data_IF_242255610967
#
_entry.id   IF_242255610967
#
_cell.length_a   1.000
_cell.length_b   1.000
_cell.length_c   1.000
_cell.angle_alpha   90.00
_cell.angle_beta   90.00
_cell.angle_gamma   90.00
#
_symmetry.space_group_name_H-M   'P 1'
#
loop_
_entity.id
_entity.type
_entity.pdbx_description
1 polymer ?
#
# COMPACT_ATOMS: atom_id res chain seq x y z
N UNK A 1 -1.19 -23.42 4.91
CA UNK A 1 -1.78 -23.45 6.03
C UNK A 1 -2.78 -22.61 6.54
N UNK A 2 -3.67 -23.79 6.76
CA UNK A 2 -5.35 -23.04 7.68
C UNK A 2 -5.13 -22.84 9.01
N UNK A 3 -5.15 -21.27 9.66
CA UNK A 3 -5.70 -21.35 10.91
C UNK A 3 -6.93 -21.31 10.56
N UNK A 4 -7.51 -21.65 11.78
CA UNK A 4 -8.93 -22.08 12.18
C UNK A 4 -9.38 -21.04 13.50
N UNK A 5 -9.96 -20.11 13.24
CA UNK A 5 -10.81 -19.06 14.87
C UNK A 5 -11.96 -20.01 15.22
N UNK A 6 -12.03 -19.94 16.65
CA UNK A 6 -13.34 -20.74 17.58
C UNK A 6 -13.79 -19.38 18.35
N UNK A 7 -14.82 -19.58 19.02
CA UNK A 7 -15.79 -19.27 19.93
C UNK A 7 -15.32 -17.29 20.44
N UNK A 8 -15.21 -16.86 19.33
CA UNK A 8 -15.17 -15.34 19.35
C UNK A 8 -16.36 -14.65 20.38
N UNK A 9 -15.76 -13.85 20.85
CA UNK A 9 -16.41 -13.07 21.82
C UNK A 9 -16.62 -11.75 21.19
N UNK A 10 -15.70 -11.70 20.22
CA UNK A 10 -15.94 -9.70 19.88
C UNK A 10 -15.48 -10.21 18.21
N UNK A 11 -15.96 -9.77 16.92
CA UNK A 11 -15.09 -9.47 15.90
C UNK A 11 -14.58 -8.07 15.49
N UNK A 12 -13.68 -7.99 15.40
CA UNK A 12 -12.86 -7.06 15.37
C UNK A 12 -13.13 -6.40 13.77
N UNK A 13 -13.22 -5.06 13.56
CA UNK A 13 -12.72 -4.29 12.05
C UNK A 13 -12.00 -4.87 11.50
N UNK A 14 -11.78 -5.33 10.19
CA UNK A 14 -10.40 -5.60 9.36
C UNK A 14 -10.20 -4.31 9.00
N UNK A 15 -8.78 -4.01 9.27
CA UNK A 15 -8.32 -3.25 7.98
C UNK A 15 -6.58 -4.08 7.02
N UNK A 16 -7.42 -3.62 6.25
CA UNK A 16 -6.53 -4.23 4.68
C UNK A 16 -5.43 -3.34 4.65
N UNK A 17 -4.30 -3.99 3.85
CA UNK A 17 -3.13 -3.10 3.04
C UNK A 17 -2.73 -3.59 2.10
N UNK A 18 -2.87 -2.36 1.39
CA UNK A 18 -2.76 -2.85 -0.11
C UNK A 18 -0.76 -2.04 -0.19
N UNK A 19 -0.98 -2.93 -1.47
CA UNK A 19 0.69 -2.59 -1.24
C UNK A 19 1.05 -2.44 -3.04
N UNK A 20 1.79 -1.24 -3.54
CA UNK A 20 1.85 -1.27 -4.85
C UNK A 20 3.52 -1.38 -5.36
N UNK A 21 3.43 -2.21 -6.47
CA UNK A 21 4.76 -2.45 -6.81
C UNK A 21 4.88 -1.45 -7.93
N UNK A 22 6.27 -0.61 -7.56
CA UNK A 22 5.91 0.64 -8.21
C UNK A 22 7.60 1.23 -8.77
N UNK A 23 8.02 2.23 -9.53
CA UNK A 23 9.27 2.70 -9.04
C UNK A 23 9.40 3.74 -10.51
N UNK A 24 10.29 5.08 -10.26
CA UNK A 24 10.58 6.00 -10.39
C UNK A 24 10.13 5.86 -12.17
N UNK A 25 10.89 5.25 -12.90
CA UNK A 25 11.68 4.36 -14.05
C UNK A 25 9.97 3.97 -14.79
N UNK A 26 8.81 3.63 -14.10
CA UNK A 26 7.74 2.49 -14.80
C UNK A 26 7.10 3.78 -15.15
N UNK A 27 6.41 3.95 -16.18
CA UNK A 27 5.92 5.27 -17.01
C UNK A 27 4.15 5.28 -16.53
N UNK A 28 3.77 3.63 -16.12
CA UNK A 28 2.62 2.94 -15.97
C UNK A 28 1.89 3.32 -14.48
N UNK A 29 3.05 3.16 -13.64
CA UNK A 29 3.05 3.41 -12.01
C UNK A 29 2.42 4.55 -11.70
N UNK A 30 1.90 5.55 -12.79
CA UNK A 30 1.58 6.88 -11.76
C UNK A 30 -0.20 6.55 -11.71
N UNK A 31 -0.70 5.48 -12.32
CA UNK A 31 -2.33 5.25 -12.13
C UNK A 31 -2.23 4.24 -10.39
N UNK A 32 -0.91 3.51 -10.57
CA UNK A 32 -1.13 3.54 -8.69
C UNK A 32 -1.08 4.05 -7.73
N UNK A 33 0.02 4.74 -7.85
CA UNK A 33 -0.24 6.26 -7.26
C UNK A 33 -1.69 6.94 -6.89
N UNK A 34 -2.21 7.00 -7.86
CA UNK A 34 -3.94 7.39 -7.90
C UNK A 34 -4.48 6.63 -7.34
N UNK A 35 -4.33 5.66 -7.58
CA UNK A 35 -5.64 4.41 -7.08
C UNK A 35 -4.91 4.41 -5.40
N UNK A 36 -3.73 4.49 -4.96
CA UNK A 36 -3.60 4.64 -3.63
C UNK A 36 -4.39 5.47 -3.15
N UNK A 37 -3.90 6.60 -3.36
CA UNK A 37 -4.56 8.16 -3.18
C UNK A 37 -5.88 8.02 -3.13
N UNK A 38 -6.88 7.39 -4.34
CA UNK A 38 -8.05 7.38 -4.07
C UNK A 38 -8.54 6.42 -3.00
N UNK A 39 -8.14 5.76 -2.39
CA UNK A 39 -8.23 4.90 -0.95
C UNK A 39 -7.64 5.47 0.08
N UNK A 40 -7.25 6.54 0.16
CA UNK A 40 -6.41 6.93 1.40
C UNK A 40 -7.66 7.81 2.50
N UNK A 41 -8.80 8.05 2.13
CA UNK A 41 -9.87 8.04 3.34
C UNK A 41 -10.76 6.72 3.71
N UNK A 42 -10.31 5.95 3.12
CA UNK A 42 -11.28 4.84 3.36
C UNK A 42 -10.50 4.37 4.64
N UNK A 43 -11.21 4.66 5.89
CA UNK A 43 -10.31 4.08 7.60
C UNK A 43 -9.91 2.96 7.42
N UNK A 44 -10.46 2.04 7.01
CA UNK A 44 -10.31 0.74 6.60
C UNK A 44 -8.70 -0.49 5.71
N UNK A 45 -8.29 0.77 4.91
CA UNK A 45 -7.45 0.40 4.34
C UNK A 45 -6.00 1.35 4.30
N UNK A 46 -5.27 0.53 4.46
CA UNK A 46 -3.43 1.49 4.82
C UNK A 46 -2.86 1.20 3.04
N UNK A 47 -2.60 2.25 2.53
CA UNK A 47 -1.67 1.92 1.23
C UNK A 47 -0.38 2.20 1.69
N UNK A 48 0.57 1.62 0.67
CA UNK A 48 1.89 1.49 1.07
C UNK A 48 2.58 1.00 -0.90
N UNK A 49 3.30 2.40 -1.36
CA UNK A 49 4.02 2.16 -2.98
C UNK A 49 5.31 1.06 -2.13
N UNK A 50 5.79 0.28 -2.81
CA UNK A 50 7.20 -0.23 -2.67
C UNK A 50 7.58 -0.44 -3.73
N UNK A 51 8.27 0.26 -3.95
CA UNK A 51 9.82 0.78 -4.89
C UNK A 51 10.61 -0.48 -5.41
N UNK A 52 11.06 0.00 -6.43
CA UNK A 52 12.35 -1.18 -6.91
C UNK A 52 12.68 -0.56 -8.42
N UNK A 53 14.29 -0.60 -8.08
CA UNK A 53 14.87 -0.03 -8.80
C UNK A 53 15.49 1.41 -9.22
N UNK A 54 15.04 2.11 -8.07
CA UNK A 54 15.08 3.38 -7.87
C UNK A 54 15.92 3.98 -6.43
N UNK A 55 15.85 5.02 -6.24
CA UNK A 55 16.79 5.49 -5.10
C UNK A 55 15.58 5.06 -4.01
N UNK A 56 14.33 4.78 -3.81
CA UNK A 56 13.09 5.00 -2.54
C UNK A 56 13.32 3.29 -2.20
N UNK A 57 14.04 2.21 -3.31
CA UNK A 57 14.01 0.77 -3.26
C UNK A 57 14.27 0.30 -1.63
N UNK A 58 13.40 -0.14 -1.10
CA UNK A 58 14.03 -1.37 0.24
C UNK A 58 13.94 -2.75 -0.49
N UNK A 59 15.17 -3.04 -1.31
CA UNK A 59 15.16 -4.09 -1.77
C UNK A 59 14.94 -6.00 -1.20
N UNK A 60 14.65 -5.99 0.18
CA UNK A 60 14.29 -6.78 1.12
C UNK A 60 12.52 -6.81 1.16
N UNK A 61 12.41 -6.08 1.42
CA UNK A 61 10.96 -5.43 1.23
C UNK A 61 10.26 -5.73 0.00
N UNK A 62 10.92 -4.89 -1.29
CA UNK A 62 10.61 -5.51 -2.21
C UNK A 62 10.71 -6.82 -3.07
N UNK A 63 12.20 -7.38 -2.43
CA UNK A 63 11.96 -8.78 -2.94
C UNK A 63 10.91 -9.85 -2.63
N UNK A 64 10.60 -9.54 -1.55
CA UNK A 64 9.38 -10.55 -0.55
C UNK A 64 7.82 -10.18 -1.24
N UNK A 65 7.58 -8.67 -1.77
CA UNK A 65 6.18 -8.14 -2.04
C UNK A 65 6.45 -9.18 -3.77
N UNK A 66 7.61 -9.22 -4.98
CA UNK A 66 7.30 -9.93 -5.92
C UNK A 66 7.00 -11.20 -5.90
N UNK A 67 7.19 -11.94 -4.57
CA UNK A 67 6.56 -13.10 -4.62
C UNK A 67 4.81 -13.46 -3.93
N UNK A 68 4.30 -12.31 -3.60
CA UNK A 68 3.02 -12.05 -3.20
C UNK A 68 1.82 -11.58 -4.70
N UNK A 69 2.91 -10.77 -5.65
CA UNK A 69 2.19 -9.63 -6.51
C UNK A 69 2.57 -9.94 -7.34
N UNK A 70 3.30 -11.09 -8.00
CA UNK A 70 3.48 -11.67 -9.50
C UNK A 70 3.57 -10.61 -10.39
N UNK A 71 3.75 -10.61 -11.74
CA UNK A 71 4.25 -9.82 -13.01
C UNK A 71 5.07 -8.81 -13.46
N UNK A 72 4.29 -7.57 -13.95
CA UNK A 72 5.47 -6.35 -14.08
C UNK A 72 4.85 -5.45 -13.15
N UNK A 73 5.09 -4.31 -13.65
CA UNK A 73 4.80 -2.93 -12.73
C UNK A 73 3.74 -1.95 -13.81
N UNK A 74 3.01 -1.04 -13.33
CA UNK A 74 2.79 -1.67 -11.75
C UNK A 74 2.02 -3.00 -10.99
N UNK A 75 1.93 -3.48 -10.56
CA UNK A 75 1.43 -4.67 -9.88
C UNK A 75 0.64 -4.06 -8.00
N UNK A 76 -0.25 -4.43 -8.00
CA UNK A 76 -1.48 -4.39 -6.84
C UNK A 76 -1.30 -5.27 -6.05
N UNK A 77 -1.48 -5.64 -5.10
CA UNK A 77 -2.49 -6.49 -3.96
C UNK A 77 -2.59 -6.15 -2.68
N UNK A 78 -3.39 -7.34 -2.36
CA UNK A 78 -4.08 -6.68 -0.96
C UNK A 78 -3.67 -7.94 -0.37
N UNK A 79 -3.81 -7.39 1.33
CA UNK A 79 -2.96 -8.35 2.27
C UNK A 79 -2.32 -9.71 1.73
N UNK A 80 -1.40 -9.53 0.80
CA UNK A 80 -0.60 -10.34 0.24
C UNK A 80 -1.50 -11.81 -0.18
N UNK A 81 -3.09 -11.37 -0.46
CA UNK A 81 -3.92 -13.23 -0.25
C UNK A 81 -4.04 -12.61 -2.26
N UNK A 82 -4.68 -11.34 -2.52
CA UNK A 82 -5.18 -10.84 -3.36
C UNK A 82 -4.49 -9.85 -4.42
N UNK A 83 -3.94 -10.35 -6.06
CA UNK A 83 -2.99 -9.67 -6.59
C UNK A 83 -3.94 -9.38 -8.07
N UNK A 84 -3.56 -7.96 -8.31
CA UNK A 84 -3.82 -7.58 -10.05
C UNK A 84 -3.14 -6.01 -10.64
N UNK A 85 -4.11 -5.23 -11.18
CA UNK A 85 -3.68 -4.08 -11.40
C UNK A 85 -4.10 -3.06 -10.04
N UNK A 86 -3.10 -2.28 -9.90
CA UNK A 86 -3.44 -1.73 -8.40
C UNK A 86 -4.68 -0.63 -8.87
N UNK A 87 -5.78 -0.25 -10.13
CA UNK A 87 -6.58 0.15 -10.04
C UNK A 87 -7.89 -0.71 -9.49
N UNK A 88 -7.32 -1.81 -9.02
CA UNK A 88 -8.67 -2.91 -8.26
C UNK A 88 -8.50 -2.79 -7.08
N UNK A 89 -7.70 -2.15 -6.76
CA UNK A 89 -7.19 -1.92 -5.08
C UNK A 89 -8.46 -1.67 -4.42
N UNK A 90 -10.00 -0.71 -4.95
CA UNK A 90 -10.85 -0.74 -3.95
C UNK A 90 -12.12 -2.35 -4.00
N UNK A 91 -11.66 -2.62 -5.34
CA UNK A 91 -12.55 -4.29 -5.63
C UNK A 91 -11.81 -5.27 -4.62
N UNK A 92 -10.45 -5.09 -4.79
CA UNK A 92 -9.79 -5.87 -3.75
C UNK A 92 -9.77 -5.74 -2.12
N UNK A 93 -10.34 -4.31 -1.41
CA UNK A 93 -10.31 -4.04 -0.65
C UNK A 93 -12.09 -4.54 -0.20
N UNK A 94 -12.73 -4.01 -0.86
CA UNK A 94 -14.13 -4.56 -1.01
C UNK A 94 -14.33 -5.99 -0.74
N UNK A 95 -13.47 -7.13 -0.68
CA UNK A 95 -13.98 -8.91 -0.79
C UNK A 95 -12.56 -9.23 0.40
N UNK A 96 -11.95 -8.28 0.69
CA UNK A 96 -10.83 -8.61 1.91
C UNK A 96 -11.13 -8.34 3.37
N UNK A 97 -11.65 -6.88 3.31
CA UNK A 97 -12.40 -6.36 4.80
C UNK A 97 -13.47 -6.72 5.25
N UNK A 98 -14.15 -8.18 4.65
CA UNK A 98 -15.55 -8.53 5.35
C UNK A 98 -14.61 -10.17 5.63
N UNK A 99 -13.75 -10.60 5.48
CA UNK A 99 -12.89 -11.23 5.94
C UNK A 99 -13.24 -11.22 7.86
N UNK A 100 -13.22 -12.39 8.43
CA UNK A 100 -12.84 -12.44 9.92
C UNK A 100 -11.61 -12.36 10.23
N UNK A 101 -11.57 -11.44 11.43
CA UNK A 101 -9.90 -11.49 11.86
C UNK A 101 -10.09 -11.78 13.20
N UNK A 102 -9.25 -12.37 13.92
CA UNK A 102 -9.10 -13.01 15.24
C UNK A 102 -8.75 -12.19 16.53
N UNK A 103 -8.06 -10.69 15.97
CA UNK A 103 -7.35 -10.53 16.49
C UNK A 103 -7.24 -8.54 16.33
N UNK A 104 -7.11 -7.81 17.09
CA UNK A 104 -7.08 -6.72 16.60
C UNK A 104 -5.74 -5.71 17.48
N UNK A 105 -5.03 -4.66 16.71
CA UNK A 105 -3.88 -4.27 17.60
C UNK A 105 -4.52 -2.93 17.48
N UNK A 106 -4.30 -2.91 18.83
CA UNK A 106 -5.16 -1.50 20.02
C UNK A 106 -4.56 -0.62 19.91
N UNK A 107 -3.11 -0.62 20.08
CA UNK A 107 -2.32 0.55 20.37
C UNK A 107 -0.76 0.80 19.67
N UNK A 108 -0.63 1.64 19.06
CA UNK A 108 0.69 1.67 18.14
C UNK A 108 1.83 2.77 19.17
N UNK A 109 2.80 3.08 20.00
CA UNK A 109 3.49 4.05 20.23
C UNK A 109 4.26 3.97 19.64
N UNK A 110 4.99 4.85 19.04
CA UNK A 110 6.13 4.98 17.93
C UNK A 110 6.98 5.95 18.83
N UNK A 111 8.33 6.16 19.26
CA UNK A 111 9.04 7.36 19.99
C UNK A 111 10.32 7.16 18.99
N UNK A 112 10.97 8.47 18.28
CA UNK A 112 12.41 8.36 17.89
C UNK A 112 13.81 8.62 19.14
N UNK A 113 14.37 8.31 19.04
CA UNK A 113 15.72 8.92 20.24
C UNK A 113 16.90 9.32 18.85
N UNK A 114 16.53 10.59 19.25
CA UNK A 114 17.23 11.86 18.25
C UNK A 114 19.06 11.69 18.60
N UNK A 115 19.31 10.96 19.95
CA UNK A 115 20.51 10.31 20.53
C UNK A 115 20.90 9.07 20.30
N UNK A 116 20.23 8.07 20.34
CA UNK A 116 21.08 6.89 19.69
C UNK A 116 20.62 6.51 18.10
N UNK A 117 19.46 7.16 16.84
CA UNK A 117 18.95 7.06 15.98
C UNK A 117 18.61 6.06 16.03
N UNK A 118 17.43 5.74 17.19
CA UNK A 118 16.43 4.45 17.08
C UNK A 118 14.95 5.34 17.03
N UNK A 119 14.41 4.37 16.35
CA UNK A 119 12.73 4.07 17.07
C UNK A 119 12.23 3.01 17.17
N UNK A 120 11.63 3.28 18.33
CA UNK A 120 10.94 2.67 19.76
C UNK A 120 9.76 2.45 19.37
N UNK A 121 8.98 1.21 19.28
CA UNK A 121 8.05 0.71 18.48
C UNK A 121 7.34 -0.22 19.20
N UNK A 122 6.36 0.28 20.36
CA UNK A 122 5.66 -0.94 20.96
C UNK A 122 3.98 -0.74 20.83
N UNK A 123 3.57 -1.74 20.83
CA UNK A 123 1.97 -2.16 20.49
C UNK A 123 1.22 -3.43 21.10
N UNK A 124 0.01 -3.17 21.79
CA UNK A 124 -0.88 -4.45 22.25
C UNK A 124 -1.85 -4.95 21.31
N UNK A 125 -1.66 -6.08 21.32
CA UNK A 125 -2.73 -7.07 20.23
C UNK A 125 -3.37 -7.70 21.32
N UNK A 126 -4.64 -7.41 21.10
CA UNK A 126 -5.65 -8.49 22.01
C UNK A 126 -6.14 -9.52 20.83
N UNK A 127 -6.79 -10.70 21.53
CA UNK A 127 -7.16 -11.84 20.42
C UNK A 127 -8.16 -12.37 21.43
N UNK A 128 -9.71 -12.32 20.07
CA UNK A 128 -11.07 -12.72 20.62
C UNK A 128 -11.50 -14.38 20.46
N UNK A 129 -10.44 -15.19 20.11
CA UNK A 129 -10.73 -16.11 20.18
C UNK A 129 -9.62 -17.47 20.54
N UNK A 130 -9.76 -18.48 20.52
CA UNK A 130 -9.32 -19.64 20.46
C UNK A 130 -8.02 -19.64 18.62
N UNK A 131 -6.75 -19.45 19.02
CA UNK A 131 -6.26 -19.40 17.87
C UNK A 131 -4.69 -20.53 17.30
N UNK A 132 -5.60 -21.49 16.50
CA UNK A 132 -4.55 -22.38 15.70
C UNK A 132 -3.97 -21.99 14.35
N UNK A 133 -2.44 -21.43 14.71
CA UNK A 133 -1.97 -21.34 13.39
C UNK A 133 -0.34 -20.65 14.11
N UNK A 134 0.35 -20.62 12.82
CA UNK A 134 1.89 -19.64 13.14
C UNK A 134 0.83 -17.96 12.59
N UNK A 135 0.70 -17.01 13.74
CA UNK A 135 0.50 -16.05 13.72
C UNK A 135 2.00 -15.13 14.13
N UNK A 136 2.22 -13.79 13.21
CA UNK A 136 3.36 -13.24 13.32
C UNK A 136 3.03 -11.84 13.49
N UNK A 137 3.72 -10.90 14.21
CA UNK A 137 3.47 -9.63 13.99
C UNK A 137 4.81 -8.64 13.57
N UNK A 138 4.56 -7.74 12.24
CA UNK A 138 5.60 -7.25 11.69
C UNK A 138 5.22 -5.92 12.00
N UNK A 139 6.13 -5.47 12.12
CA UNK A 139 5.87 -3.33 11.99
C UNK A 139 6.85 -3.14 10.84
N UNK A 140 6.13 -2.68 9.62
CA UNK A 140 6.28 -1.58 8.74
C UNK A 140 6.79 -0.01 8.94
N UNK A 141 7.63 0.45 8.58
CA UNK A 141 7.81 2.15 8.84
C UNK A 141 7.54 2.48 7.45
N UNK A 142 6.85 3.39 7.04
CA UNK A 142 6.87 4.06 5.77
C UNK A 142 7.11 4.89 6.04
N UNK A 143 7.42 5.88 4.59
CA UNK A 143 8.06 7.35 4.83
C UNK A 143 7.37 7.87 3.63
N UNK A 144 6.76 9.33 4.31
CA UNK A 144 5.76 9.86 3.42
C UNK A 144 6.46 11.21 2.24
N UNK A 145 5.87 12.06 1.41
CA UNK A 145 6.98 13.02 0.88
C UNK A 145 8.05 13.05 0.72
N UNK A 146 8.86 11.66 -0.01
CA UNK A 146 10.06 11.61 -0.45
C UNK A 146 9.72 11.66 -1.65
N UNK A 147 10.88 13.49 -1.43
CA UNK A 147 11.11 14.50 -2.94
C UNK A 147 12.95 14.54 -2.70
N UNK A 148 13.36 14.46 -4.41
CA UNK A 148 14.45 14.84 -4.52
C UNK A 148 15.08 15.12 -6.14
N UNK A 149 15.84 16.38 -6.43
CA UNK A 149 15.76 16.79 -7.63
C UNK A 149 17.08 15.68 -8.28
N UNK A 150 17.43 14.70 -7.62
CA UNK A 150 18.82 13.82 -8.14
C UNK A 150 18.57 13.00 -9.37
N UNK A 151 19.20 12.54 -9.69
CA UNK A 151 18.80 11.44 -10.60
C UNK A 151 18.54 10.32 -10.39
N UNK A 152 17.27 9.77 -11.05
CA UNK A 152 16.48 8.84 -10.83
C UNK A 152 14.92 9.06 -9.83
N UNK A 153 15.15 9.80 -9.12
CA UNK A 153 13.75 10.05 -8.37
C UNK A 153 12.31 11.25 -9.40
N UNK A 154 12.97 11.11 -10.58
CA UNK A 154 11.80 11.85 -11.14
C UNK A 154 10.76 11.28 -11.89
N UNK A 155 9.58 11.33 -11.46
CA UNK A 155 8.78 9.97 -12.07
C UNK A 155 8.62 9.34 -13.19
N UNK A 156 9.01 9.00 -13.97
CA UNK A 156 8.03 8.43 -15.50
C UNK A 156 6.88 8.35 -15.66
N UNK A 157 6.57 8.91 -16.59
CA UNK A 157 4.82 9.29 -16.91
C UNK A 157 3.92 8.93 -18.31
N UNK A 158 4.14 8.04 -18.40
CA UNK A 158 3.23 7.79 -19.77
C UNK A 158 1.48 8.38 -20.52
N UNK A 159 1.25 8.60 -19.29
CA UNK A 159 -0.16 9.53 -19.51
C UNK A 159 -0.23 11.01 -19.66
N UNK A 160 1.36 11.57 -19.40
CA UNK A 160 1.71 13.16 -19.85
C UNK A 160 1.91 13.16 -21.39
N UNK A 161 1.09 14.46 -21.49
CA UNK A 161 1.03 14.54 -23.08
C UNK A 161 -0.15 13.56 -24.02
N UNK A 162 -1.01 12.77 -22.97
CA UNK A 162 -1.94 12.08 -24.23
C UNK A 162 -1.43 10.55 -24.26
N UNK A 163 -0.20 10.40 -24.27
CA UNK A 163 0.34 9.54 -24.91
C UNK A 163 -0.38 7.34 -24.61
N UNK A 164 -0.40 7.54 -23.52
CA UNK A 164 -1.15 6.37 -22.83
C UNK A 164 -2.54 6.55 -22.80
N UNK A 165 -3.61 7.54 -22.84
CA UNK A 165 -4.71 7.99 -22.85
C UNK A 165 -4.96 8.49 -21.69
N UNK A 166 -6.64 8.79 -21.77
CA UNK A 166 -6.96 9.05 -20.08
C UNK A 166 -6.64 7.41 -19.20
N UNK A 167 -6.03 8.51 -17.49
CA UNK A 167 -6.58 7.51 -16.66
C UNK A 167 -7.64 6.58 -16.68
N UNK A 168 -7.84 5.75 -17.18
CA UNK A 168 -9.38 5.20 -16.48
C UNK A 168 -9.74 5.04 -15.16
N UNK A 169 -10.12 5.57 -14.01
CA UNK A 169 -10.71 5.20 -12.85
C UNK A 169 -11.81 5.47 -12.68
N UNK A 170 -12.19 4.62 -11.68
CA UNK A 170 -13.77 4.69 -11.27
C UNK A 170 -14.41 5.76 -11.20
N UNK A 171 -15.94 5.91 -11.56
CA UNK A 171 -16.17 7.25 -11.83
C UNK A 171 -16.39 8.08 -10.47
N UNK A 172 -16.25 7.95 -9.32
CA UNK A 172 -16.00 8.13 -7.99
C UNK A 172 -14.60 9.22 -7.67
N UNK A 173 -13.90 9.06 -8.61
CA UNK A 173 -12.93 10.44 -8.49
C UNK A 173 -13.61 11.44 -9.75
N UNK A 174 -14.22 12.17 -8.73
CA UNK A 174 -14.22 13.76 -9.66
C UNK A 174 -13.30 14.65 -10.76
N UNK A 175 -13.24 14.15 -11.67
CA UNK A 175 -12.38 15.08 -12.82
C UNK A 175 -11.10 14.07 -13.24
N UNK A 176 -11.33 12.98 -13.49
CA UNK A 176 -9.61 12.63 -14.11
C UNK A 176 -8.52 13.08 -13.78
N UNK A 177 -7.55 12.53 -13.27
CA UNK A 177 -6.44 12.69 -12.75
C UNK A 177 -5.63 13.29 -14.59
N UNK A 178 -5.58 14.59 -15.02
CA UNK A 178 -5.05 14.70 -16.06
C UNK A 178 -3.16 15.17 -15.52
N UNK A 179 -2.35 14.18 -16.24
CA UNK A 179 -1.50 14.83 -15.99
C UNK A 179 -0.78 15.56 -17.26
N UNK A 180 -0.96 16.62 -16.95
CA UNK A 180 -0.73 17.71 -18.05
C UNK A 180 1.13 18.13 -17.77
N UNK A 181 2.27 17.60 -19.12
CA UNK A 181 3.83 18.42 -19.38
C UNK A 181 4.61 17.57 -17.75
N UNK A 182 4.77 16.20 -17.69
CA UNK A 182 5.29 16.06 -16.49
C UNK A 182 5.36 16.13 -14.82
N UNK A 183 3.59 16.70 -14.84
CA UNK A 183 3.48 16.95 -13.36
C UNK A 183 3.93 15.83 -12.55
N UNK A 184 4.38 15.75 -11.46
CA UNK A 184 4.42 14.65 -10.11
C UNK A 184 3.00 13.69 -10.18
N UNK A 185 2.72 12.88 -10.70
CA UNK A 185 1.71 12.22 -10.06
C UNK A 185 1.52 12.06 -8.40
N UNK A 186 2.42 11.53 -7.97
CA UNK A 186 2.47 11.31 -6.67
C UNK A 186 1.94 12.51 -5.41
N UNK A 187 1.85 13.64 -6.10
CA UNK A 187 1.00 15.26 -6.09
C UNK A 187 -0.04 15.46 -6.21
N UNK A 188 -1.28 15.00 -5.90
CA UNK A 188 -2.72 15.27 -6.10
C UNK A 188 -2.54 16.73 -6.06
N UNK A 189 -2.52 17.53 -6.91
CA UNK A 189 -2.29 19.22 -6.57
C UNK A 189 -3.66 19.55 -5.62
N UNK A 190 -2.54 20.39 -4.59
CA UNK A 190 -3.54 20.75 -3.35
C UNK A 190 -4.23 22.01 -4.15
#
# INVERSE_FOLDING_TARGET
LTASVSGLSFIPEKITVGEEKTGSWCGWCPRGAVALASMESTSSFIGIAVHNGDPMTISSYDGSLGTYVPGGYPGGGVDRVLAGDPSDFSTMHASRVTDIVPCEVNSINAHFDGTSNEIGVSTEVEFFGEMNGDYRLSCVIVEDDLESAASGWAQANYYSGGGAGVMAFPSNLNGGYSFSNGADPAQPSD
#
